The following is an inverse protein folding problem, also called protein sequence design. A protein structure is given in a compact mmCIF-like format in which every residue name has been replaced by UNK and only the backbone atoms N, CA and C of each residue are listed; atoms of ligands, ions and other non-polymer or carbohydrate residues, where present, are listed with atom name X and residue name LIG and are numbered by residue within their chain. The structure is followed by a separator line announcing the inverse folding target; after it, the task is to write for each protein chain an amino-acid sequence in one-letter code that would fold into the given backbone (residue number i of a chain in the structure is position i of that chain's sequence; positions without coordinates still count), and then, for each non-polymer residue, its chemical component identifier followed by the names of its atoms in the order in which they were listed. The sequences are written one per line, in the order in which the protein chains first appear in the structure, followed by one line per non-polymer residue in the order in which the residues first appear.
data_IF_402987113824
#
_entry.id   IF_402987113824
#
_cell.length_a   1.000
_cell.length_b   1.000
_cell.length_c   1.000
_cell.angle_alpha   90.00
_cell.angle_beta   90.00
_cell.angle_gamma   90.00
#
_symmetry.space_group_name_H-M   'P 1'
#
loop_
_entity.id
_entity.type
_entity.pdbx_description
1 polymer ?
#
# COMPACT_ATOMS: atom_id res chain seq x y z
N UNK A 1 -8.93 27.90 -10.90
CA UNK A 1 -8.90 26.52 -11.20
C UNK A 1 -9.36 25.35 -10.54
N UNK A 2 -10.30 24.55 -11.06
CA UNK A 2 -10.57 22.94 -10.18
C UNK A 2 -9.88 22.01 -10.10
N UNK A 3 -9.72 21.34 -9.00
CA UNK A 3 -8.59 20.40 -8.30
C UNK A 3 -9.50 19.18 -8.27
N UNK A 4 -8.18 18.03 -8.61
CA UNK A 4 -8.36 16.61 -8.11
C UNK A 4 -7.32 16.58 -6.45
N UNK A 5 -7.64 16.66 -5.31
CA UNK A 5 -7.62 15.97 -4.34
C UNK A 5 -7.55 14.64 -4.24
N UNK A 6 -6.09 13.88 -4.17
CA UNK A 6 -6.05 12.57 -3.80
C UNK A 6 -5.66 12.27 -2.27
N UNK A 7 -6.82 11.49 -1.49
CA UNK A 7 -6.69 11.99 -0.04
C UNK A 7 -6.52 10.72 1.18
N UNK A 8 -5.76 10.18 1.64
CA UNK A 8 -5.84 8.96 2.27
C UNK A 8 -6.99 9.27 3.69
N UNK A 9 -7.56 7.64 3.48
CA UNK A 9 -7.79 8.01 4.46
C UNK A 9 -8.49 6.76 5.99
N UNK A 10 -6.50 6.28 5.60
CA UNK A 10 -6.21 5.35 6.41
C UNK A 10 -6.53 4.15 6.28
N UNK A 11 -7.12 3.13 7.37
CA UNK A 11 -7.24 1.90 7.07
C UNK A 11 -8.89 1.39 7.09
N UNK A 12 -9.65 2.77 7.32
CA UNK A 12 -10.93 2.66 7.22
C UNK A 12 -11.35 2.80 8.12
N UNK A 13 -11.17 2.93 9.62
CA UNK A 13 -12.11 3.49 10.65
C UNK A 13 -11.91 4.90 10.63
N UNK A 14 -13.09 5.47 11.26
CA UNK A 14 -13.32 7.08 11.21
C UNK A 14 -11.98 7.83 11.84
N UNK A 15 -11.83 7.53 12.61
CA UNK A 15 -10.55 7.80 13.82
C UNK A 15 -9.41 8.19 13.37
N UNK A 16 -8.96 7.45 11.99
CA UNK A 16 -7.58 7.55 11.44
C UNK A 16 -7.55 8.23 10.09
N UNK A 17 -9.03 9.05 9.85
CA UNK A 17 -9.27 9.81 8.87
C UNK A 17 -8.74 11.42 9.43
N UNK A 18 -7.50 11.99 8.80
CA UNK A 18 -7.52 13.14 8.57
C UNK A 18 -8.30 14.26 9.35
N UNK A 19 -8.69 15.47 10.27
CA UNK A 19 -9.57 16.13 9.95
C UNK A 19 -8.95 17.19 8.58
N UNK A 20 -7.95 17.57 7.97
CA UNK A 20 -7.59 18.00 6.76
C UNK A 20 -8.49 17.00 5.33
N UNK A 21 -8.46 16.18 5.44
CA UNK A 21 -9.46 14.99 4.62
C UNK A 21 -10.77 15.38 4.85
N UNK A 22 -11.07 15.26 5.98
CA UNK A 22 -12.85 16.05 5.86
C UNK A 22 -13.20 16.92 5.75
N UNK A 23 -12.56 17.73 6.39
CA UNK A 23 -12.58 19.63 5.54
C UNK A 23 -12.43 19.69 4.13
N UNK A 24 -11.68 18.91 3.38
CA UNK A 24 -11.54 19.24 2.14
C UNK A 24 -12.39 18.33 1.50
N UNK A 25 -12.89 17.08 1.84
CA UNK A 25 -14.08 17.13 1.84
C UNK A 25 -15.27 17.46 1.20
N UNK A 26 -15.75 18.07 2.85
CA UNK A 26 -17.01 18.92 3.23
C UNK A 26 -17.25 19.78 1.60
N UNK A 27 -15.78 20.82 1.48
CA UNK A 27 -15.81 21.41 0.34
C UNK A 27 -15.75 21.44 -0.83
N UNK A 28 -15.55 20.45 -1.30
CA UNK A 28 -15.30 19.45 -2.51
C UNK A 28 -17.18 19.46 -3.49
N UNK A 29 -17.31 19.60 -4.50
CA UNK A 29 -18.20 19.06 -5.64
C UNK A 29 -18.18 17.56 -5.40
N UNK A 30 -17.48 16.77 -5.47
CA UNK A 30 -17.36 15.01 -5.83
C UNK A 30 -16.51 14.69 -4.72
N UNK A 31 -16.93 13.16 -4.31
CA UNK A 31 -16.33 12.91 -3.22
C UNK A 31 -16.12 11.31 -4.08
N UNK A 32 -15.22 10.79 -4.41
CA UNK A 32 -14.89 9.32 -5.02
C UNK A 32 -13.96 8.49 -4.10
N UNK A 33 -14.92 7.59 -3.59
CA UNK A 33 -14.49 6.47 -2.73
C UNK A 33 -15.10 4.96 -3.39
N UNK A 34 -14.03 4.03 -2.68
CA UNK A 34 -14.84 2.88 -2.67
C UNK A 34 -16.02 2.36 -1.78
N UNK A 35 -16.61 1.54 -2.85
CA UNK A 35 -17.99 1.47 -2.24
C UNK A 35 -18.13 1.31 -0.82
N UNK A 36 -17.46 0.23 -0.10
CA UNK A 36 -17.63 0.01 1.69
C UNK A 36 -17.26 1.34 2.16
N UNK A 37 -16.56 2.08 1.78
CA UNK A 37 -16.16 3.31 2.54
C UNK A 37 -17.03 4.75 2.83
N UNK A 38 -18.17 4.37 1.24
CA UNK A 38 -18.65 5.86 1.31
C UNK A 38 -19.82 6.34 2.74
N UNK A 39 -20.14 5.04 3.42
CA UNK A 39 -21.30 5.13 4.67
C UNK A 39 -20.70 6.04 5.73
N UNK A 40 -19.26 5.92 5.68
CA UNK A 40 -18.40 6.37 6.75
C UNK A 40 -18.26 7.71 6.37
N UNK A 41 -17.69 8.14 5.13
CA UNK A 41 -17.65 9.34 4.42
C UNK A 41 -18.76 10.50 4.69
N UNK A 42 -19.71 9.86 3.90
CA UNK A 42 -21.20 10.91 4.14
C UNK A 42 -21.70 11.27 5.46
N UNK A 43 -21.02 10.02 6.68
CA UNK A 43 -21.51 10.47 8.06
C UNK A 43 -20.74 11.63 8.24
N UNK A 44 -18.95 11.16 8.11
CA UNK A 44 -18.32 12.37 8.39
C UNK A 44 -18.07 13.88 7.75
N UNK A 45 -18.74 13.59 6.78
CA UNK A 45 -19.25 14.60 6.24
C UNK A 45 -20.81 15.63 6.66
N UNK A 46 -21.61 14.87 7.51
CA UNK A 46 -22.89 15.75 7.74
C UNK A 46 -22.27 16.75 9.44
N UNK A 47 -22.79 17.92 8.79
CA UNK A 47 -22.61 18.65 10.17
C UNK A 47 -23.68 18.66 10.66
N UNK A 48 -23.58 17.89 12.25
CA UNK A 48 -24.53 17.75 13.34
C UNK A 48 -25.49 18.72 14.03
N UNK A 49 -24.59 20.36 13.76
CA UNK A 49 -25.10 21.76 14.11
C UNK A 49 -24.88 22.44 13.48
N UNK A 50 -25.59 22.30 11.74
CA UNK A 50 -25.77 23.18 10.84
C UNK A 50 -27.34 23.65 10.14
N UNK A 51 -28.11 24.18 10.88
CA UNK A 51 -29.30 24.63 10.65
C UNK A 51 -29.53 25.28 9.40
N UNK A 52 -28.13 26.27 8.98
CA UNK A 52 -27.95 27.26 8.10
C UNK A 52 -27.23 26.57 6.70
N UNK A 53 -27.05 25.29 6.00
CA UNK A 53 -26.35 24.68 4.98
C UNK A 53 -27.74 24.45 4.09
N UNK A 54 -27.43 25.30 3.37
CA UNK A 54 -28.87 25.22 1.57
C UNK A 54 -28.33 23.43 1.15
N UNK A 55 -28.96 22.72 1.36
CA UNK A 55 -28.56 21.39 0.49
C UNK A 55 -28.30 21.14 -0.53
N UNK A 56 -27.95 22.43 -1.25
CA UNK A 56 -27.08 22.73 -2.78
C UNK A 56 -25.92 23.23 -2.56
N UNK A 57 -24.96 22.81 -1.34
CA UNK A 57 -23.61 22.69 -0.79
C UNK A 57 -22.93 21.53 -0.26
N UNK A 58 -23.75 20.13 -0.13
CA UNK A 58 -22.98 18.99 -0.18
C UNK A 58 -22.55 17.82 -0.85
N UNK A 59 -21.33 17.73 -0.66
CA UNK A 59 -20.73 16.97 -1.79
C UNK A 59 -21.61 15.82 -2.16
N UNK A 60 -21.44 15.28 -3.89
CA UNK A 60 -22.09 14.64 -4.21
C UNK A 60 -21.05 13.24 -4.21
N UNK A 61 -21.60 11.60 -3.74
CA UNK A 61 -20.29 10.65 -3.25
C UNK A 61 -20.90 9.86 -4.17
N UNK A 62 -19.58 9.39 -4.92
CA UNK A 62 -20.12 8.50 -6.11
C UNK A 62 -18.61 6.95 -5.69
N UNK A 63 -19.51 6.19 -6.28
CA UNK A 63 -18.68 4.93 -5.93
C UNK A 63 -17.85 4.54 -7.01
N UNK A 64 -16.31 4.54 -6.69
CA UNK A 64 -15.28 4.00 -7.40
C UNK A 64 -15.52 2.84 -8.98
N UNK A 65 -15.23 2.85 -9.57
CA UNK A 65 -15.60 2.11 -10.45
C UNK A 65 -14.32 1.22 -10.93
N UNK A 66 -14.28 0.87 -12.09
CA UNK A 66 -12.84 0.82 -13.10
C UNK A 66 -12.17 2.22 -12.74
N UNK A 67 -11.05 2.29 -12.76
CA UNK A 67 -10.09 2.94 -12.37
C UNK A 67 -9.95 3.93 -13.76
N UNK A 68 -10.27 3.58 -15.10
CA UNK A 68 -10.06 4.16 -16.40
C UNK A 68 -11.59 5.00 -16.28
N UNK A 69 -12.29 4.44 -16.21
CA UNK A 69 -14.13 4.65 -16.08
C UNK A 69 -14.18 5.98 -14.97
N UNK A 70 -13.38 6.17 -14.01
CA UNK A 70 -12.96 6.67 -13.21
C UNK A 70 -12.61 8.02 -13.23
N UNK A 71 -11.25 7.81 -13.39
CA UNK A 71 -10.35 9.14 -14.40
C UNK A 71 -11.33 10.01 -15.51
N UNK A 72 -11.90 9.18 -16.38
CA UNK A 72 -12.97 9.66 -17.79
C UNK A 72 -14.04 10.43 -16.84
N UNK A 73 -14.00 10.15 -15.39
CA UNK A 73 -15.44 10.87 -15.05
C UNK A 73 -14.93 12.00 -13.82
N UNK A 74 -13.78 12.09 -13.32
CA UNK A 74 -12.98 13.37 -12.88
C UNK A 74 -12.59 13.83 -14.01
N UNK A 75 -12.64 14.03 -15.13
CA UNK A 75 -12.09 14.97 -16.17
C UNK A 75 -12.81 15.79 -16.14
N UNK A 76 -14.17 14.63 -16.28
CA UNK A 76 -15.28 15.74 -16.79
C UNK A 76 -16.40 16.83 -15.60
N UNK A 77 -15.96 16.20 -14.49
CA UNK A 77 -15.96 16.78 -12.78
C UNK A 77 -15.08 18.18 -13.34
N UNK A 78 -14.08 18.22 -13.59
CA UNK A 78 -12.86 19.27 -13.59
C UNK A 78 -13.16 19.72 -14.64
N UNK A 79 -13.93 19.65 -15.94
CA UNK A 79 -14.20 20.61 -17.24
C UNK A 79 -14.73 21.77 -16.62
N UNK A 80 -15.65 21.42 -15.61
CA UNK A 80 -17.05 22.07 -15.58
C UNK A 80 -16.52 23.07 -14.56
N UNK A 81 -15.27 23.10 -13.78
CA UNK A 81 -14.56 24.05 -12.95
C UNK A 81 -14.96 23.32 -11.28
N UNK A 82 -15.32 22.11 -11.54
CA UNK A 82 -15.79 22.20 -9.86
C UNK A 82 -14.66 20.90 -9.28
N UNK A 83 -15.09 20.92 -7.90
CA UNK A 83 -13.12 20.43 -7.13
C UNK A 83 -13.91 18.98 -7.26
N UNK A 84 -12.49 17.61 -7.17
CA UNK A 84 -13.04 16.40 -7.03
C UNK A 84 -12.00 16.14 -5.71
N UNK A 85 -12.50 15.41 -4.73
CA UNK A 85 -11.91 14.38 -3.93
C UNK A 85 -12.06 12.81 -4.50
N UNK A 86 -10.72 12.24 -3.93
CA UNK A 86 -10.46 11.04 -4.46
C UNK A 86 -10.19 10.59 -3.38
N UNK A 87 -10.95 9.82 -2.28
CA UNK A 87 -10.54 9.13 -1.04
C UNK A 87 -10.28 7.52 -1.24
N UNK A 88 -8.68 7.42 -0.87
CA UNK A 88 -8.12 5.78 -1.15
C UNK A 88 -7.41 5.61 0.11
N UNK A 89 -8.03 3.95 0.27
CA UNK A 89 -7.45 3.31 1.36
C UNK A 89 -6.21 3.39 1.89
N UNK A 90 -5.47 3.67 2.56
CA UNK A 90 -3.88 3.36 3.61
C UNK A 90 -3.89 5.13 3.06
N UNK A 91 -2.19 4.88 2.55
CA UNK A 91 -1.53 6.33 1.89
C UNK A 91 -1.69 6.28 0.82
N UNK A 92 -2.19 7.53 -0.22
CA UNK A 92 -1.83 7.78 -1.51
C UNK A 92 -0.59 7.21 -2.36
N UNK A 93 0.36 7.59 -1.33
CA UNK A 93 1.71 7.46 -1.81
C UNK A 93 2.68 6.28 -1.39
N UNK A 94 1.83 5.07 -0.66
CA UNK A 94 2.33 3.42 -0.60
C UNK A 94 1.63 2.49 -1.59
N UNK A 95 1.87 2.49 -3.02
CA UNK A 95 1.64 1.60 -3.87
C UNK A 95 0.25 1.99 -3.55
N UNK A 96 -0.55 2.43 -3.72
CA UNK A 96 -1.97 3.07 -4.33
C UNK A 96 -2.34 3.74 -5.66
N UNK A 97 -3.12 4.46 -5.90
CA UNK A 97 -3.52 4.78 -7.08
C UNK A 97 -3.07 6.30 -7.41
N UNK A 98 -2.23 6.81 -6.66
CA UNK A 98 -1.66 8.14 -7.17
C UNK A 98 -0.97 8.08 -8.04
N UNK A 99 0.21 6.98 -8.34
CA UNK A 99 1.34 6.83 -9.30
C UNK A 99 0.56 6.24 -10.81
N UNK A 100 -0.82 5.51 -10.21
CA UNK A 100 -1.71 5.06 -11.84
C UNK A 100 -2.33 6.63 -12.42
N UNK A 101 -2.87 7.56 -11.63
CA UNK A 101 -2.95 8.73 -11.70
C UNK A 101 -1.90 9.64 -12.57
N UNK A 102 -0.79 9.72 -11.96
CA UNK A 102 -0.04 10.57 -12.87
C UNK A 102 0.63 10.03 -13.95
N UNK A 103 0.66 8.97 -14.15
CA UNK A 103 1.26 8.02 -15.75
C UNK A 103 -0.25 7.71 -16.57
N UNK A 104 -1.40 8.42 -16.09
CA UNK A 104 -2.30 8.60 -17.42
C UNK A 104 -2.36 9.85 -17.69
N UNK A 105 -2.55 9.53 -19.21
CA UNK A 105 -2.21 11.14 -20.40
C UNK A 105 -3.50 11.97 -19.83
N UNK A 106 -4.85 11.32 -19.48
CA UNK A 106 -6.02 12.22 -19.17
C UNK A 106 -5.58 13.01 -17.76
N UNK A 107 -4.83 12.61 -16.96
CA UNK A 107 -4.20 13.45 -15.88
C UNK A 107 -3.45 14.68 -16.36
N UNK A 108 -2.95 14.82 -17.59
CA UNK A 108 -1.69 15.53 -17.73
C UNK A 108 -2.15 16.95 -17.26
N UNK A 109 -3.02 17.62 -17.69
CA UNK A 109 -3.47 18.99 -17.17
C UNK A 109 -4.13 19.15 -16.13
N UNK A 110 -4.36 18.03 -14.96
CA UNK A 110 -4.88 18.24 -14.17
C UNK A 110 -4.04 19.21 -12.94
N UNK A 111 -4.81 19.68 -12.09
CA UNK A 111 -3.61 20.26 -10.85
C UNK A 111 -4.28 19.27 -10.07
N UNK A 112 -3.34 18.47 -8.84
CA UNK A 112 -4.09 17.74 -8.45
C UNK A 112 -2.91 17.91 -7.10
N UNK A 113 -3.66 18.06 -5.90
CA UNK A 113 -3.10 17.80 -4.39
C UNK A 113 -3.40 16.44 -3.64
N UNK A 114 -2.37 16.68 -2.70
CA UNK A 114 -2.66 15.14 -2.00
C UNK A 114 -2.08 15.44 -0.86
N UNK A 115 -3.21 14.62 0.16
CA UNK A 115 -3.34 14.48 1.51
C UNK A 115 -3.17 13.08 1.89
N UNK A 116 -2.04 12.58 2.90
CA UNK A 116 -1.75 11.84 3.02
C UNK A 116 -2.57 10.93 4.24
N UNK A 117 -2.09 9.72 4.09
CA UNK A 117 -2.99 9.01 5.32
C UNK A 117 -2.59 8.06 6.12
N UNK A 118 -3.04 7.35 6.84
CA UNK A 118 -2.15 6.05 7.69
C UNK A 118 -2.05 4.79 7.13
N UNK A 119 -1.16 4.70 6.80
CA UNK A 119 -1.20 2.97 5.81
C UNK A 119 -1.38 2.20 6.85
N UNK A 120 -1.53 1.04 6.15
CA UNK A 120 -1.68 -0.27 6.59
C UNK A 120 -0.44 -1.10 7.09
N UNK A 121 0.72 -0.48 6.77
CA UNK A 121 2.14 -1.01 7.13
C UNK A 121 2.21 -0.20 8.57
N UNK A 122 2.04 1.22 8.47
CA UNK A 122 2.01 1.70 9.61
C UNK A 122 0.88 1.19 10.98
N UNK A 123 0.22 0.77 10.55
CA UNK A 123 -1.10 0.14 11.25
C UNK A 123 -0.33 -1.32 11.96
N UNK A 124 0.38 -2.05 11.30
CA UNK A 124 0.73 -3.04 11.31
C UNK A 124 2.00 -3.42 12.75
N UNK A 125 2.92 -2.15 11.49
CA UNK A 125 4.30 -1.84 13.17
C UNK A 125 3.99 -1.54 14.40
N UNK A 126 2.38 -0.42 14.16
CA UNK A 126 2.08 -0.01 15.53
C UNK A 126 1.24 -1.70 16.77
N UNK A 127 0.69 -2.34 15.70
CA UNK A 127 0.28 -2.93 16.49
C UNK A 127 1.05 -4.47 17.11
N UNK A 128 1.84 -4.43 16.45
CA UNK A 128 3.38 -5.47 17.34
C UNK A 128 4.57 -4.73 17.60
N UNK A 129 4.25 -3.52 18.02
CA UNK A 129 5.21 -2.39 18.22
C UNK A 129 6.54 -2.60 17.61
N UNK A 130 6.71 -2.48 16.40
CA UNK A 130 7.74 -2.61 15.52
C UNK A 130 8.00 -1.27 14.44
N UNK A 131 8.70 -0.62 14.31
CA UNK A 131 9.06 0.93 13.58
C UNK A 131 9.52 0.51 12.56
N UNK A 132 9.58 0.87 11.19
CA UNK A 132 9.88 1.05 9.89
C UNK A 132 11.53 1.49 9.79
N UNK A 133 11.84 1.74 10.56
CA UNK A 133 13.18 1.85 10.55
C UNK A 133 14.06 0.63 9.97
N UNK A 134 15.20 0.77 9.08
CA UNK A 134 15.90 -0.38 8.71
C UNK A 134 15.05 -1.52 7.59
N UNK A 135 13.54 -0.65 7.62
CA UNK A 135 12.86 -1.92 7.00
C UNK A 135 12.91 -1.88 5.08
N UNK A 136 12.89 -2.86 4.72
CA UNK A 136 12.49 -3.21 3.68
C UNK A 136 11.11 -3.19 3.41
N UNK A 137 10.31 -2.72 2.29
CA UNK A 137 9.16 -2.71 1.50
C UNK A 137 8.83 -2.85 0.28
N UNK A 138 8.09 -4.26 0.51
CA UNK A 138 8.17 -4.79 -0.97
C UNK A 138 6.17 -5.33 -0.97
N UNK A 139 5.72 -4.93 -2.60
CA UNK A 139 4.37 -4.98 -2.56
C UNK A 139 4.51 -6.54 -3.64
N UNK A 140 3.69 -7.28 -3.29
CA UNK A 140 3.19 -8.42 -3.77
C UNK A 140 1.82 -8.31 -4.12
N UNK A 141 1.26 -7.39 -3.88
CA UNK A 141 -0.02 -6.95 -4.63
C UNK A 141 -0.19 -6.82 -6.28
N UNK A 142 -0.73 -7.87 -6.87
CA UNK A 142 -0.98 -7.26 -8.23
C UNK A 142 0.60 -7.31 -9.10
N UNK A 143 1.51 -7.56 -8.40
CA UNK A 143 3.33 -7.59 -8.99
C UNK A 143 3.58 -8.76 -8.98
N UNK A 144 4.12 -9.77 -10.16
CA UNK A 144 4.76 -11.20 -10.21
C UNK A 144 5.95 -10.96 -9.14
N UNK A 145 6.57 -10.95 -7.90
CA UNK A 145 7.83 -11.60 -7.27
C UNK A 145 8.01 -13.77 -7.97
N UNK A 146 9.37 -13.46 -7.62
CA UNK A 146 9.44 -14.99 -7.55
C UNK A 146 9.81 -15.02 -5.83
N UNK A 147 9.78 -16.28 -5.78
CA UNK A 147 9.79 -16.81 -4.31
C UNK A 147 11.28 -16.52 -4.00
N UNK A 148 12.07 -17.11 -4.67
CA UNK A 148 13.63 -16.77 -4.77
C UNK A 148 14.28 -15.28 -4.33
N UNK A 149 13.36 -14.41 -5.12
CA UNK A 149 13.94 -12.88 -4.67
C UNK A 149 13.05 -11.91 -3.28
N UNK A 150 11.65 -12.88 -2.66
CA UNK A 150 11.21 -12.85 -1.89
C UNK A 150 12.47 -13.09 -0.43
N UNK A 151 12.87 -14.46 -0.68
CA UNK A 151 13.52 -15.38 0.42
C UNK A 151 14.87 -14.64 0.28
N UNK A 152 15.56 -13.91 -0.66
CA UNK A 152 17.06 -13.19 -0.62
C UNK A 152 16.57 -11.86 -0.18
N UNK A 153 15.39 -11.05 -0.20
CA UNK A 153 15.57 -10.00 0.17
C UNK A 153 14.74 -9.90 1.96
N UNK A 154 14.25 -11.49 2.76
CA UNK A 154 14.33 -11.79 3.89
C UNK A 154 15.37 -11.93 4.35
N UNK A 155 16.28 -12.67 3.37
CA UNK A 155 17.46 -13.21 4.30
C UNK A 155 18.69 -11.74 4.34
N UNK A 156 18.85 -11.09 3.22
CA UNK A 156 19.58 -9.85 3.53
C UNK A 156 18.73 -8.38 4.57
N UNK A 157 17.65 -8.11 4.67
CA UNK A 157 17.13 -7.42 5.75
C UNK A 157 16.48 -8.03 7.46
N UNK A 158 16.97 -7.05 8.77
CA UNK A 158 16.25 -7.67 9.46
C UNK A 158 14.82 -7.47 9.94
N UNK A 159 14.20 -6.55 8.69
CA UNK A 159 12.65 -6.63 8.92
C UNK A 159 12.07 -6.28 7.33
N UNK A 160 11.40 -7.45 6.95
CA UNK A 160 10.48 -6.42 5.11
C UNK A 160 9.18 -6.79 5.65
N UNK A 161 8.52 -5.74 5.50
CA UNK A 161 7.01 -5.44 5.36
C UNK A 161 6.34 -5.56 3.62
N UNK A 162 5.38 -6.13 3.98
CA UNK A 162 4.70 -7.01 2.63
C UNK A 162 3.36 -6.73 2.44
N UNK A 163 2.94 -5.70 1.24
CA UNK A 163 1.44 -5.46 0.64
C UNK A 163 0.94 -6.69 0.23
N UNK A 164 -0.28 -7.57 0.55
CA UNK A 164 -0.25 -9.31 0.20
C UNK A 164 -1.47 -9.01 -1.17
N UNK A 165 -1.68 -9.67 -1.44
CA UNK A 165 -2.71 -10.00 -2.32
C UNK A 165 -3.58 -11.41 -1.50
N UNK A 166 -4.60 -11.65 -2.14
CA UNK A 166 -5.30 -12.77 -1.77
C UNK A 166 -4.48 -14.36 -2.16
N UNK A 167 -3.90 -14.02 -3.21
CA UNK A 167 -3.08 -15.25 -3.68
C UNK A 167 -1.50 -15.27 -2.76
N UNK A 168 -1.27 -14.08 -2.62
CA UNK A 168 0.22 -14.14 -2.45
C UNK A 168 0.17 -13.29 -0.79
N UNK A 169 -0.39 -14.24 0.42
CA UNK A 169 -0.70 -13.23 1.41
C UNK A 169 0.43 -14.03 2.66
N UNK A 170 0.19 -14.07 3.96
CA UNK A 170 1.13 -14.61 4.83
C UNK A 170 1.06 -15.91 4.98
N UNK A 171 -0.11 -16.59 4.87
CA UNK A 171 0.74 -18.01 4.43
C UNK A 171 1.70 -18.66 3.14
N UNK A 172 1.29 -17.85 2.16
CA UNK A 172 2.45 -18.34 1.12
C UNK A 172 3.66 -17.53 1.06
N UNK A 173 3.71 -17.00 1.97
CA UNK A 173 5.43 -15.83 2.66
C UNK A 173 5.91 -16.75 3.20
N UNK A 174 5.35 -17.37 4.14
CA UNK A 174 5.47 -18.18 5.31
C UNK A 174 6.01 -19.60 4.30
N UNK A 175 5.26 -20.56 3.56
CA UNK A 175 5.70 -21.45 2.46
C UNK A 175 6.78 -20.78 1.79
N UNK A 176 7.00 -19.36 1.37
CA UNK A 176 8.78 -19.56 0.94
C UNK A 176 9.64 -19.56 2.39
N UNK A 177 9.65 -19.54 3.06
CA UNK A 177 10.73 -19.28 3.83
C UNK A 177 10.79 -20.58 4.73
N UNK A 178 9.98 -21.20 4.15
CA UNK A 178 9.95 -23.16 4.81
C UNK A 178 10.97 -23.83 3.67
N UNK A 179 10.19 -22.83 2.25
CA UNK A 179 10.95 -23.78 1.05
C UNK A 179 12.72 -23.56 0.61
N UNK A 180 13.18 -22.18 1.43
CA UNK A 180 14.43 -21.54 1.54
C UNK A 180 15.18 -22.11 3.24
N UNK A 181 14.30 -22.83 3.53
CA UNK A 181 15.45 -23.21 4.80
C UNK A 181 15.36 -22.12 6.45
N UNK A 182 14.61 -21.28 6.28
CA UNK A 182 14.62 -19.60 6.80
C UNK A 182 13.28 -20.12 8.39
N UNK A 183 13.43 -21.28 8.89
CA UNK A 183 12.30 -21.52 9.81
C UNK A 183 12.66 -20.25 11.15
N UNK A 184 13.70 -19.79 11.31
CA UNK A 184 14.37 -19.21 12.34
C UNK A 184 14.15 -17.58 12.62
N UNK A 185 12.75 -16.84 10.78
CA UNK A 185 12.29 -16.15 11.05
C UNK A 185 11.11 -16.08 11.80
N UNK A 186 10.56 -14.81 11.89
CA UNK A 186 9.43 -15.02 12.83
C UNK A 186 8.06 -13.88 11.37
N UNK A 187 7.31 -14.18 11.47
CA UNK A 187 5.97 -14.07 10.85
C UNK A 187 4.87 -13.21 11.48
N UNK A 188 4.88 -12.43 11.21
CA UNK A 188 3.74 -11.32 11.72
C UNK A 188 2.79 -10.50 10.53
N UNK A 189 1.38 -11.14 10.94
CA UNK A 189 0.29 -10.47 9.94
C UNK A 189 -0.76 -9.78 10.57
N UNK A 190 -1.18 -8.71 9.47
CA UNK A 190 -2.81 -8.37 10.28
C UNK A 190 -3.50 -8.15 8.89
N UNK A 191 -4.78 -8.45 9.34
CA UNK A 191 -5.73 -8.50 8.37
C UNK A 191 -7.02 -7.80 8.88
N UNK A 192 -8.28 -6.63 7.97
CA UNK A 192 -9.18 -6.16 7.93
C UNK A 192 -8.55 -5.05 9.20
N UNK A 193 -7.54 -4.58 8.85
CA UNK A 193 -6.74 -4.11 10.00
C UNK A 193 -7.82 -2.40 10.48
N UNK A 194 -8.14 -2.26 11.82
CA UNK A 194 -9.11 -1.05 12.19
C UNK A 194 -10.37 -1.43 12.07
N UNK A 195 -11.13 -2.91 11.21
CA UNK A 195 -12.24 -3.08 11.29
C UNK A 195 -12.62 -4.09 12.91
N UNK A 196 -14.22 -3.90 12.79
CA UNK A 196 -14.32 -5.08 13.75
C UNK A 196 -14.47 -6.38 14.30
N UNK A 197 -13.69 -7.30 12.37
CA UNK A 197 -13.05 -8.48 12.07
C UNK A 197 -11.54 -8.38 11.75
N UNK A 198 -11.08 -7.25 12.67
CA UNK A 198 -9.59 -7.15 13.06
C UNK A 198 -8.60 -8.80 13.22
N UNK A 199 -7.91 -8.91 12.44
CA UNK A 199 -7.43 -10.27 12.45
C UNK A 199 -5.39 -10.30 12.80
N UNK A 200 -4.98 -10.01 14.03
CA UNK A 200 -3.42 -10.51 14.20
C UNK A 200 -3.13 -11.37 14.63
N UNK A 201 -1.95 -11.99 13.82
CA UNK A 201 -1.34 -13.10 14.44
C UNK A 201 0.27 -13.10 14.16
N UNK A 202 0.90 -13.57 14.68
CA UNK A 202 2.40 -13.99 14.50
C UNK A 202 2.53 -15.31 15.08
N UNK A 203 3.78 -15.51 14.46
CA UNK A 203 4.11 -16.96 14.68
C UNK A 203 5.68 -17.66 13.69
N UNK A 204 6.18 -18.70 13.78
CA UNK A 204 6.87 -19.25 13.13
C UNK A 204 6.63 -19.59 11.82
N UNK A 205 6.95 -19.50 10.62
CA UNK A 205 6.60 -20.22 9.31
C UNK A 205 5.95 -21.46 9.41
N UNK A 206 5.83 -22.30 10.07
CA UNK A 206 5.34 -24.10 10.46
C UNK A 206 3.84 -23.55 10.95
N UNK A 207 3.90 -22.34 12.00
CA UNK A 207 2.71 -22.05 12.55
C UNK A 207 2.18 -20.84 11.41
N UNK A 208 2.56 -20.37 10.37
CA UNK A 208 1.60 -19.55 10.03
C UNK A 208 1.27 -19.63 8.69
N UNK A 209 1.87 -21.06 8.01
CA UNK A 209 1.95 -21.56 6.94
C UNK A 209 -0.08 -22.36 6.61
N UNK A 210 -0.12 -22.84 7.88
CA UNK A 210 -1.60 -23.29 8.25
C UNK A 210 -2.60 -22.55 8.24
N UNK A 211 -2.59 -21.03 8.16
CA UNK A 211 -3.43 -20.39 8.78
C UNK A 211 -4.20 -19.08 7.43
N UNK A 212 -5.33 -19.05 7.79
CA UNK A 212 -5.87 -18.24 7.04
C UNK A 212 -6.21 -16.92 6.82
N UNK A 213 -6.10 -16.28 5.69
CA UNK A 213 -6.18 -14.81 5.73
C UNK A 213 -7.45 -14.30 4.72
N UNK A 214 -7.83 -13.38 5.36
CA UNK A 214 -8.59 -12.22 4.32
C UNK A 214 -7.69 -11.62 3.50
N UNK A 215 -8.54 -11.18 1.68
CA UNK A 215 -7.84 -10.90 0.83
C UNK A 215 -7.10 -9.46 1.31
N UNK A 216 -7.81 -8.81 2.06
CA UNK A 216 -7.40 -7.43 3.01
C UNK A 216 -6.21 -8.05 3.93
N UNK A 217 -5.29 -7.95 3.52
CA UNK A 217 -3.92 -8.39 5.02
C UNK A 217 -2.75 -7.58 4.32
N UNK A 218 -1.94 -7.48 5.01
CA UNK A 218 -0.28 -6.97 5.09
C UNK A 218 0.58 -7.92 6.06
N UNK A 219 1.61 -7.89 5.89
CA UNK A 219 2.55 -9.32 6.67
C UNK A 219 4.03 -8.03 7.00
N UNK A 220 4.77 -8.68 7.78
CA UNK A 220 5.57 -8.26 8.03
C UNK A 220 6.60 -9.41 8.90
N UNK A 221 7.66 -10.02 7.87
CA UNK A 221 8.77 -11.08 8.50
C UNK A 221 10.07 -10.34 9.22
N UNK A 222 10.36 -10.43 10.51
CA UNK A 222 11.56 -10.20 10.93
C UNK A 222 13.07 -11.14 10.99
N UNK A 223 13.95 -10.76 10.45
CA UNK A 223 14.95 -11.73 10.93
C UNK A 223 15.77 -11.45 11.55
N UNK A 224 16.45 -12.40 12.87
CA UNK A 224 17.43 -11.98 13.58
C UNK A 224 18.79 -12.13 13.42
N UNK A 225 18.79 -12.80 11.78
CA UNK A 225 20.07 -13.39 11.17
C UNK A 225 20.47 -12.47 10.28
N UNK A 226 20.25 -11.25 9.78
CA UNK A 226 20.08 -10.91 8.53
C UNK A 226 21.87 -10.98 7.88
N UNK A 227 22.18 -11.77 6.71
CA UNK A 227 22.94 -11.59 5.76
C UNK A 227 23.44 -10.47 5.26
N UNK A 228 24.18 -9.36 5.57
CA UNK A 228 24.61 -8.80 4.09
C UNK A 228 25.82 -9.49 3.40
N UNK A 229 24.63 -9.83 2.51
CA UNK A 229 25.57 -10.32 0.71
C UNK A 229 26.17 -8.72 0.86
N UNK A 230 27.81 -8.71 0.60
CA UNK A 230 28.76 -7.61 0.55
C UNK A 230 28.34 -7.94 -1.12
N UNK A 231 27.81 -7.40 -2.31
CA UNK A 231 28.17 -8.02 -3.99
C UNK A 231 28.67 -6.21 -4.01
N UNK A 232 29.74 -6.90 -4.69
CA UNK A 232 31.06 -5.77 -4.74
C UNK A 232 30.03 -5.36 -6.29
N UNK A 233 30.29 -3.49 -6.18
CA UNK A 233 29.52 -3.10 -6.88
C UNK A 233 30.65 -3.57 -8.59
N UNK A 234 31.72 -3.72 -8.67
CA UNK A 234 32.68 -4.30 -9.49
C UNK A 234 33.42 -5.48 -9.08
N UNK A 235 33.30 -6.62 -9.86
CA UNK A 235 33.94 -7.45 -10.19
C UNK A 235 35.34 -6.86 -10.61
N UNK A 236 36.50 -7.74 -10.62
CA UNK A 236 37.70 -7.68 -11.21
C UNK A 236 37.93 -8.63 -11.45
N UNK A 237 38.45 -8.75 -12.97
CA UNK A 237 39.12 -10.41 -13.33
C UNK A 237 39.44 -11.09 -12.36
N UNK A 238 39.89 -11.23 -11.90
CA UNK A 238 40.96 -11.84 -10.29
C UNK A 238 39.44 -12.21 -9.02
N UNK A 239 38.18 -12.05 -9.51
CA UNK A 239 37.70 -12.36 -8.41
C UNK A 239 36.86 -13.62 -9.04
N UNK A 240 37.06 -13.95 -10.74
CA UNK A 240 36.46 -15.23 -11.03
C UNK A 240 37.54 -16.64 -11.25
N UNK A 241 36.96 -17.84 -10.64
CA UNK A 241 37.77 -18.59 -10.80
C UNK A 241 37.50 -18.73 -12.42
N UNK A 242 38.77 -19.09 -13.83
CA UNK A 242 39.09 -19.44 -14.63
C UNK A 242 38.82 -20.53 -15.39
N UNK A 243 38.30 -21.53 -16.00
CA UNK A 243 38.21 -22.66 -16.40
C UNK A 243 38.47 -22.29 -17.66
N UNK A 244 38.16 -23.39 -18.55
CA UNK A 244 38.21 -22.66 -20.10
C UNK A 244 37.12 -22.55 -21.02
N UNK A 245 36.32 -21.90 -19.80
CA UNK A 245 35.30 -21.12 -20.99
C UNK A 245 35.43 -19.70 -21.00
N UNK A 246 35.30 -19.32 -22.27
CA UNK A 246 35.37 -17.70 -22.36
C UNK A 246 35.08 -16.96 -21.22
N UNK A 247 35.36 -16.08 -20.66
CA UNK A 247 34.43 -15.25 -19.66
C UNK A 247 34.31 -13.31 -20.47
N UNK A 248 33.40 -12.95 -20.36
CA UNK A 248 33.71 -11.40 -21.01
C UNK A 248 34.58 -10.73 -19.74
N UNK A 249 35.33 -10.14 -19.82
CA UNK A 249 36.40 -9.33 -19.76
C UNK A 249 35.30 -8.00 -18.85
N UNK A 250 36.49 -7.71 -17.79
CA UNK A 250 35.80 -6.29 -17.22
C UNK A 250 35.34 -5.27 -17.75
N UNK A 251 35.91 -5.06 -19.09
CA UNK A 251 35.55 -3.85 -19.36
C UNK A 251 34.50 -3.84 -20.55
N UNK A 252 33.81 -4.83 -20.48
CA UNK A 252 32.60 -5.53 -20.90
C UNK A 252 31.45 -5.28 -20.09
N UNK A 253 31.65 -5.48 -18.97
CA UNK A 253 31.10 -6.05 -17.70
C UNK A 253 30.60 -4.52 -17.03
#
# INVERSE_FOLDING_TARGET
MSRLTVAGIGPGEADYILPAVIKKMKKAHTVIAAKRILPVLKELCQDVNSEADSENNKPVFLAMGKIKDTLEQIGEILSKGQDVVMAVSGDPLMYSLYRTICNDPISESWEVDLIPGVGSLQMLGAAFGETMEEALIISVHGRAKTAGSIALAVAENPKVFFLCSKEQGPAWLSQIMLDYQMNHVTVCAGANLSYEDELLESGTPEEMVQKEFPSLCVAMIKNPEPHQIVRPCFLSDEDFERDKTPMTKEEIR
#
